data_IF_806391576983
#
_entry.id   IF_806391576983
#
_cell.length_a   1.000
_cell.length_b   1.000
_cell.length_c   1.000
_cell.angle_alpha   90.00
_cell.angle_beta   90.00
_cell.angle_gamma   90.00
#
_symmetry.space_group_name_H-M   'P 1'
#
loop_
_entity.id
_entity.type
_entity.pdbx_description
1 polymer ?
#
# COMPACT_ATOMS: atom_id res chain seq x y z
N UNK A 1 1.68 18.98 -1.94
CA UNK A 1 1.79 18.53 -0.13
C UNK A 1 0.23 17.96 0.39
N UNK A 2 -1.18 18.24 0.21
CA UNK A 2 -2.02 18.28 -0.05
C UNK A 2 -2.91 16.69 -0.87
N UNK A 3 -2.11 16.81 -1.71
CA UNK A 3 -2.40 15.29 -2.84
C UNK A 3 -1.53 13.87 -1.71
N UNK A 4 -0.64 14.28 -1.09
CA UNK A 4 0.80 13.21 -0.71
C UNK A 4 -0.33 12.74 0.74
N UNK A 5 -0.63 13.74 1.37
CA UNK A 5 -1.12 13.58 2.54
C UNK A 5 -2.68 13.30 2.43
N UNK A 6 -3.03 13.13 1.31
CA UNK A 6 -4.44 12.26 1.34
C UNK A 6 -4.23 11.25 0.97
N UNK A 7 -3.32 10.57 -0.08
CA UNK A 7 -2.96 9.33 -0.17
C UNK A 7 -2.16 8.63 1.18
N UNK A 8 -1.49 9.44 1.63
CA UNK A 8 -1.06 8.56 2.92
C UNK A 8 -2.40 7.83 4.18
N UNK A 9 -3.54 8.76 4.20
CA UNK A 9 -4.54 8.61 4.96
C UNK A 9 -5.36 7.62 4.57
N UNK A 10 -5.51 7.60 2.71
CA UNK A 10 -6.36 6.63 2.08
C UNK A 10 -5.71 5.12 2.22
N UNK A 11 -4.08 4.97 2.20
CA UNK A 11 -3.46 3.93 2.47
C UNK A 11 -3.59 3.33 4.23
N UNK A 12 -3.40 4.35 4.70
CA UNK A 12 -4.00 3.80 6.55
C UNK A 12 -4.98 3.44 6.15
N UNK A 13 -6.08 3.94 5.80
CA UNK A 13 -7.47 3.55 6.12
C UNK A 13 -8.07 2.03 5.08
N UNK A 14 -7.36 1.67 3.93
CA UNK A 14 -7.24 0.57 3.73
C UNK A 14 -6.20 -0.74 4.73
N UNK A 15 -5.41 -0.23 5.18
CA UNK A 15 -4.54 -0.89 5.76
C UNK A 15 -5.56 -1.35 7.18
N UNK A 16 -6.06 -0.43 8.18
CA UNK A 16 -7.30 -0.60 8.71
C UNK A 16 -7.89 -1.70 8.59
N UNK A 17 -8.85 -1.49 6.97
CA UNK A 17 -10.00 -2.19 6.50
C UNK A 17 -9.83 -3.45 6.46
N UNK A 18 -8.30 -3.96 5.51
CA UNK A 18 -7.98 -4.75 5.77
C UNK A 18 -7.20 -5.88 6.88
N UNK A 19 -7.06 -5.45 8.32
CA UNK A 19 -7.03 -5.65 9.21
C UNK A 19 -7.69 -6.12 9.99
N UNK A 20 -9.38 -6.09 9.80
CA UNK A 20 -10.15 -6.53 10.29
C UNK A 20 -10.71 -7.57 9.40
N UNK A 21 -10.39 -8.15 8.36
CA UNK A 21 -10.94 -9.18 7.19
C UNK A 21 -10.12 -10.48 7.71
N UNK A 22 -10.87 -11.10 7.68
CA UNK A 22 -10.35 -12.94 8.26
C UNK A 22 -10.68 -13.98 6.64
N UNK A 23 -9.68 -14.17 6.51
CA UNK A 23 -9.77 -15.41 5.16
C UNK A 23 -10.94 -16.54 5.13
N UNK A 24 -11.31 -17.09 6.13
CA UNK A 24 -12.31 -17.89 6.43
C UNK A 24 -13.59 -17.81 6.34
N UNK A 25 -14.16 -15.93 6.27
CA UNK A 25 -15.39 -15.24 5.44
C UNK A 25 -15.55 -15.60 4.56
N UNK A 26 -16.43 -15.96 3.53
CA UNK A 26 -16.73 -16.34 2.66
C UNK A 26 -16.54 -15.21 1.56
N UNK A 27 -16.90 -13.68 2.42
CA UNK A 27 -16.94 -12.48 1.58
C UNK A 27 -14.78 -11.83 1.33
N UNK A 28 -14.33 -12.62 2.28
CA UNK A 28 -13.05 -12.15 1.93
C UNK A 28 -12.25 -11.61 1.28
N UNK A 29 -12.52 -13.25 0.05
CA UNK A 29 -11.62 -12.80 -1.64
C UNK A 29 -11.97 -11.90 -2.42
N UNK A 30 -13.44 -11.34 -1.81
CA UNK A 30 -13.79 -9.95 -2.78
C UNK A 30 -13.36 -8.97 -2.17
N UNK A 31 -13.12 -8.66 -0.61
CA UNK A 31 -13.09 -7.62 -0.05
C UNK A 31 -11.47 -7.29 -0.14
N UNK A 32 -11.04 -8.31 -0.50
CA UNK A 32 -9.18 -8.21 -0.44
C UNK A 32 -9.20 -7.50 -1.67
N UNK A 33 -10.00 -8.17 -2.51
CA UNK A 33 -9.33 -7.62 -4.18
C UNK A 33 -10.01 -6.36 -4.43
N UNK A 34 -11.31 -5.95 -4.01
CA UNK A 34 -11.82 -4.47 -3.68
C UNK A 34 -10.22 -3.46 -3.42
N UNK A 35 -10.26 -3.98 -1.82
CA UNK A 35 -9.11 -2.84 -1.23
C UNK A 35 -7.52 -3.10 -1.34
N UNK A 36 -7.24 -4.58 -2.51
CA UNK A 36 -6.24 -4.18 -3.03
C UNK A 36 -6.31 -2.95 -4.25
N UNK A 37 -7.07 -3.34 -4.99
CA UNK A 37 -7.58 -2.53 -6.21
C UNK A 37 -7.34 -1.14 -5.59
N UNK A 38 -8.05 -0.48 -4.70
CA UNK A 38 -7.87 0.90 -4.27
C UNK A 38 -6.49 1.38 -4.02
N UNK A 39 -5.56 -0.05 -2.57
CA UNK A 39 -4.75 0.64 -2.86
C UNK A 39 -3.68 0.33 -4.03
N UNK A 40 -3.48 0.25 -5.02
CA UNK A 40 -2.93 -0.18 -6.39
C UNK A 40 -3.52 1.38 -7.31
N UNK A 41 -4.12 1.82 -6.87
CA UNK A 41 -5.12 2.93 -7.39
C UNK A 41 -4.43 4.46 -6.56
N UNK A 42 -4.29 4.16 -5.49
CA UNK A 42 -3.17 5.11 -4.83
C UNK A 42 -1.79 5.26 -5.27
N UNK A 43 -1.43 4.05 -5.35
CA UNK A 43 0.75 3.76 -5.55
C UNK A 43 0.60 4.68 -6.67
N UNK A 44 -0.34 4.00 -8.00
CA UNK A 44 -0.18 4.59 -9.44
C UNK A 44 -0.54 6.40 -9.60
N UNK A 45 -1.33 6.73 -8.50
CA UNK A 45 -1.50 8.00 -8.50
C UNK A 45 -0.17 8.99 -7.63
N UNK A 46 0.17 8.32 -6.38
CA UNK A 46 1.48 8.76 -5.81
C UNK A 46 3.00 8.34 -7.48
N UNK A 47 2.59 7.26 -7.33
CA UNK A 47 3.96 7.56 -8.93
C UNK A 47 3.58 8.38 -10.16
N UNK A 48 2.73 9.16 -10.00
CA UNK A 48 2.14 10.01 -11.44
C UNK A 48 2.33 11.54 -10.57
N UNK A 49 2.04 11.66 -9.55
CA UNK A 49 1.36 13.09 -9.21
C UNK A 49 2.27 13.29 -7.71
N UNK A 50 2.67 12.51 -7.37
CA UNK A 50 3.49 12.58 -5.82
C UNK A 50 5.13 12.83 -5.71
N UNK A 51 5.78 12.78 -6.56
CA UNK A 51 7.22 12.28 -6.37
C UNK A 51 8.01 13.35 -7.85
N UNK A 52 8.54 14.58 -7.42
CA UNK A 52 9.44 15.09 -8.28
C UNK A 52 10.83 14.45 -7.36
N UNK A 53 11.84 13.72 -8.88
CA UNK A 53 13.08 13.52 -9.26
C UNK A 53 13.89 13.00 -7.88
N UNK A 54 13.43 12.76 -6.48
CA UNK A 54 15.00 12.38 -5.31
C UNK A 54 13.78 11.95 -4.77
N UNK A 55 12.86 11.88 -4.31
CA UNK A 55 11.95 10.65 -3.20
C UNK A 55 11.37 9.46 -4.21
N UNK A 56 11.11 8.59 -3.47
CA UNK A 56 11.48 7.00 -3.67
C UNK A 56 10.44 6.75 -4.80
N UNK A 57 10.38 6.77 -6.17
CA UNK A 57 10.21 6.16 -7.36
C UNK A 57 10.15 4.67 -6.80
N UNK A 58 11.09 4.29 -6.99
CA UNK A 58 11.58 2.85 -6.72
C UNK A 58 10.81 2.07 -5.64
N UNK A 59 10.35 2.74 -4.84
CA UNK A 59 10.21 2.08 -3.56
C UNK A 59 8.15 1.94 -3.89
N UNK A 60 7.35 3.03 -4.45
CA UNK A 60 6.25 2.89 -4.61
C UNK A 60 5.99 1.99 -6.14
N UNK A 61 6.80 1.84 -7.51
CA UNK A 61 7.19 0.81 -8.36
C UNK A 61 7.19 -0.73 -7.10
N UNK A 62 7.83 -0.55 -6.36
CA UNK A 62 8.42 -2.07 -5.73
C UNK A 62 6.45 -2.08 -5.37
N UNK A 63 6.00 -1.64 -4.61
CA UNK A 63 5.01 -1.66 -4.06
C UNK A 63 3.88 -2.66 -5.06
N UNK A 64 3.67 -1.23 -5.66
CA UNK A 64 2.59 -1.54 -7.40
C UNK A 64 3.36 -3.02 -7.65
N UNK A 65 4.43 -3.45 -7.89
CA UNK A 65 4.52 -5.00 -8.48
C UNK A 65 4.75 -5.57 -7.24
N UNK A 66 4.28 -5.76 -6.28
CA UNK A 66 4.29 -6.68 -4.91
C UNK A 66 2.60 -6.88 -4.77
N UNK A 67 1.98 -5.74 -5.03
CA UNK A 67 0.18 -5.87 -4.97
C UNK A 67 -0.25 -6.06 -6.47
N UNK A 68 0.56 -6.48 -7.34
CA UNK A 68 0.27 -7.38 -8.80
C UNK A 68 0.75 -8.65 -8.26
N UNK A 69 1.48 -8.89 -7.58
CA UNK A 69 1.59 -10.29 -7.16
C UNK A 69 1.06 -10.95 -6.21
N UNK A 70 0.67 -10.09 -5.23
CA UNK A 70 -0.31 -10.64 -4.39
C UNK A 70 -2.05 -10.82 -4.61
N UNK A 71 -2.31 -9.87 -5.82
CA UNK A 71 -3.41 -10.09 -6.35
C UNK A 71 -3.45 -11.46 -7.30
N UNK A 72 -2.03 -11.52 -7.94
CA UNK A 72 -2.51 -13.21 -8.36
C UNK A 72 -2.60 -14.23 -7.87
N UNK A 73 -2.38 -13.97 -5.86
CA UNK A 73 -2.14 -14.97 -4.95
C UNK A 73 -3.93 -15.49 -5.12
N UNK A 74 -4.29 -14.42 -4.64
CA UNK A 74 -5.86 -14.55 -3.77
C UNK A 74 -6.80 -14.86 -5.40
N UNK A 75 -6.17 -14.56 -6.58
CA UNK A 75 -6.85 -15.28 -8.15
C UNK A 75 -6.85 -16.25 -7.86
N UNK A 76 -5.95 -17.26 -7.47
CA UNK A 76 -5.81 -19.09 -7.37
C UNK A 76 -5.85 -19.03 -6.31
N UNK A 77 -6.79 -18.58 -5.49
CA UNK A 77 -7.64 -18.70 -4.30
C UNK A 77 -6.35 -19.27 -3.12
N UNK A 78 -5.64 -18.83 -3.12
CA UNK A 78 -3.96 -18.16 -1.79
C UNK A 78 -4.48 -17.03 -1.08
N UNK A 79 -5.90 -17.15 -1.07
CA UNK A 79 -6.33 -15.47 -0.30
C UNK A 79 -5.35 -15.14 1.68
N UNK A 80 -5.16 -16.17 2.30
CA UNK A 80 -4.48 -16.05 3.05
C UNK A 80 -3.48 -15.40 2.84
N UNK A 81 -2.63 -16.22 2.26
CA UNK A 81 -0.95 -15.50 1.97
C UNK A 81 -1.54 -13.98 1.18
N UNK A 82 -2.18 -13.73 0.34
CA UNK A 82 -2.35 -13.01 -0.92
C UNK A 82 -2.96 -11.85 0.38
N UNK A 83 -3.74 -12.03 1.41
CA UNK A 83 -4.14 -10.81 2.98
C UNK A 83 -3.16 -10.46 3.30
N UNK A 84 -2.52 -11.30 3.53
CA UNK A 84 -0.93 -11.40 4.45
C UNK A 84 0.09 -10.41 3.48
N UNK A 85 0.15 -10.93 2.71
CA UNK A 85 0.86 -9.94 2.02
C UNK A 85 0.81 -8.64 1.15
N UNK A 86 -0.58 -8.42 1.05
CA UNK A 86 -1.72 -7.10 0.77
C UNK A 86 -0.85 -5.95 1.82
N UNK A 87 -1.45 -6.58 3.16
CA UNK A 87 -0.98 -5.61 4.70
C UNK A 87 0.44 -5.59 4.75
N UNK A 88 1.54 -6.52 4.57
CA UNK A 88 2.53 -6.28 4.64
C UNK A 88 3.01 -5.32 3.70
N UNK A 89 2.92 -5.02 2.35
CA UNK A 89 3.50 -3.92 1.43
C UNK A 89 2.95 -2.71 1.81
N UNK A 90 1.23 -2.65 2.38
CA UNK A 90 1.12 -1.39 2.38
C UNK A 90 2.04 -0.89 3.51
N UNK A 91 1.94 -1.69 4.71
CA UNK A 91 2.63 -1.09 6.28
C UNK A 91 4.03 -0.75 5.62
N UNK A 92 4.79 -1.16 4.58
CA UNK A 92 6.37 -1.94 4.19
C UNK A 92 6.41 -0.25 3.73
N UNK A 93 5.35 0.24 2.61
CA UNK A 93 5.76 2.01 2.06
C UNK A 93 5.62 2.91 3.48
N UNK A 94 4.23 2.53 4.10
CA UNK A 94 4.10 3.57 5.28
C UNK A 94 5.54 3.96 6.06
N UNK A 95 5.59 2.47 6.50
CA UNK A 95 7.29 2.63 7.79
C UNK A 95 8.21 3.67 6.76
N UNK A 96 8.71 3.50 5.41
CA UNK A 96 9.22 3.70 4.85
C UNK A 96 9.26 5.44 4.82
N UNK A 97 8.28 5.90 4.22
CA UNK A 97 7.76 7.61 4.17
C UNK A 97 7.93 8.32 5.68
N UNK A 98 7.86 7.18 6.51
CA UNK A 98 7.69 7.82 8.21
C UNK A 98 9.42 8.06 8.24
N UNK A 99 10.31 7.33 8.12
CA UNK A 99 11.41 6.91 8.19
C UNK A 99 12.28 8.31 7.18
N UNK A 100 11.99 8.45 6.08
CA UNK A 100 12.34 9.42 5.52
C UNK A 100 12.02 10.78 5.80
N UNK A 101 10.94 10.89 6.22
CA UNK A 101 10.23 12.33 6.91
C UNK A 101 11.10 12.24 8.49
N UNK A 102 11.36 11.92 8.80
CA UNK A 102 12.08 11.88 9.86
C UNK A 102 14.03 12.49 9.71
N UNK A 103 14.28 11.57 8.55
CA UNK A 103 15.77 11.55 8.23
C UNK A 103 15.78 13.49 7.50
N UNK A 104 14.96 13.72 6.94
CA UNK A 104 14.58 15.37 6.42
C UNK A 104 14.76 16.18 8.15
N UNK A 105 14.00 16.07 8.92
CA UNK A 105 14.29 16.90 9.96
C UNK A 105 15.12 16.53 10.69
N UNK A 106 16.07 15.90 10.68
CA UNK A 106 17.07 15.92 11.61
C UNK A 106 18.20 16.65 10.76
N UNK A 107 18.21 16.51 9.30
CA UNK A 107 19.49 17.30 8.73
C UNK A 107 19.29 18.66 8.89
N UNK A 108 17.64 19.53 9.25
CA UNK A 108 17.91 20.88 9.22
C UNK A 108 17.98 21.24 11.19
N UNK A 109 18.63 20.66 11.40
CA UNK A 109 18.66 20.92 12.77
C UNK A 109 20.17 21.28 13.37
#
# INVERSE_FOLDING_TARGET
MENKEKSLNDLQEILERLETLHPEDPQTTSLVLDYLHDALDVFRFLFRNGYTEEQPSHVINYCIMKLEFAKKQIENDDVEEGLKFTKSVIMFFLKEIAIEAAAEQAENL
#
